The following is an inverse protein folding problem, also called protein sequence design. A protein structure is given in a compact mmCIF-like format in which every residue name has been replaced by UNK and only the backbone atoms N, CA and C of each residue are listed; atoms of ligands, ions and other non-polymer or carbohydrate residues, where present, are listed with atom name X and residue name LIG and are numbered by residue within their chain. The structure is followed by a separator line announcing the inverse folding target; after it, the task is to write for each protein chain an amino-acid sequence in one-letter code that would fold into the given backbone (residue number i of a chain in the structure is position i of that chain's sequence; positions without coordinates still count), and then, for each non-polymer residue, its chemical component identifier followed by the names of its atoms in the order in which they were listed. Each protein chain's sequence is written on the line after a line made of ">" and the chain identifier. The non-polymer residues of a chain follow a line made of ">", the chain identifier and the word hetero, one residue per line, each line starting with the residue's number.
data_IF_188657941828
#
_entry.id   IF_188657941828
#
_cell.length_a   1.000
_cell.length_b   1.000
_cell.length_c   1.000
_cell.angle_alpha   90.00
_cell.angle_beta   90.00
_cell.angle_gamma   90.00
#
_symmetry.space_group_name_H-M   'P 1'
#
loop_
_entity.id
_entity.type
_entity.pdbx_description
1 polymer ?
#
# COMPACT_ATOMS: atom_id res chain seq x y z
N UNK A 1 -18.91 4.45 -4.11
CA UNK A 1 -19.50 4.13 -5.16
C UNK A 1 -19.18 3.09 -5.86
N UNK A 2 -18.00 2.31 -5.97
CA UNK A 2 -17.53 1.34 -7.00
C UNK A 2 -18.21 -0.12 -5.95
N UNK A 3 -17.92 -0.01 -4.64
CA UNK A 3 -18.35 -1.21 -4.54
C UNK A 3 -20.11 -1.75 -4.07
N UNK A 4 -20.78 -0.50 -4.16
CA UNK A 4 -22.24 -0.63 -4.60
C UNK A 4 -22.45 -1.10 -6.05
N UNK A 5 -21.84 -0.66 -7.04
CA UNK A 5 -21.40 -1.34 -8.15
C UNK A 5 -21.22 -2.70 -8.74
N UNK A 6 -20.54 -2.89 -8.11
CA UNK A 6 -19.99 -4.75 -7.64
C UNK A 6 -20.64 -5.15 -6.89
N UNK A 7 -21.57 -5.08 -5.93
CA UNK A 7 -22.52 -5.64 -5.23
C UNK A 7 -23.99 -5.88 -6.71
N UNK A 8 -24.28 -4.79 -7.14
CA UNK A 8 -25.20 -4.73 -7.91
C UNK A 8 -24.93 -5.68 -9.75
N UNK A 9 -23.74 -5.94 -9.52
CA UNK A 9 -23.17 -6.69 -10.75
C UNK A 9 -23.23 -8.19 -10.35
N UNK A 10 -23.21 -8.47 -8.64
CA UNK A 10 -23.08 -9.62 -7.77
C UNK A 10 -21.64 -10.12 -7.73
N UNK A 11 -20.64 -9.21 -8.25
CA UNK A 11 -18.86 -9.44 -8.58
C UNK A 11 -18.63 -10.03 -6.56
N UNK A 12 -18.12 -10.95 -6.58
CA UNK A 12 -17.69 -11.26 -5.44
C UNK A 12 -16.57 -11.08 -4.76
N UNK A 13 -15.58 -10.62 -5.44
CA UNK A 13 -13.77 -10.01 -5.63
C UNK A 13 -13.17 -8.87 -6.33
N UNK A 14 -12.70 -8.31 -5.54
CA UNK A 14 -12.00 -7.23 -6.30
C UNK A 14 -10.63 -7.46 -6.07
N UNK A 15 -9.91 -7.44 -7.30
CA UNK A 15 -8.09 -6.69 -6.94
C UNK A 15 -8.47 -5.05 -6.71
N UNK A 16 -7.27 -5.06 -5.58
CA UNK A 16 -7.41 -3.39 -5.73
C UNK A 16 -5.68 -3.11 -4.56
N UNK A 17 -5.10 -1.86 -5.40
CA UNK A 17 -3.50 -2.02 -4.95
C UNK A 17 -3.99 -1.47 -3.12
N UNK A 18 -2.84 -1.89 -2.39
CA UNK A 18 -2.50 -1.88 -1.30
C UNK A 18 -1.16 -0.99 -1.00
N UNK A 19 -1.03 -0.86 -1.89
CA UNK A 19 0.28 0.22 -1.86
C UNK A 19 0.62 1.73 -2.72
N UNK A 20 1.09 2.58 -2.06
CA UNK A 20 1.44 3.82 -3.24
C UNK A 20 2.50 4.78 -2.13
N UNK A 21 4.03 4.18 -3.23
CA UNK A 21 5.04 5.14 -2.76
C UNK A 21 5.67 5.51 -3.70
N UNK A 22 5.61 6.96 -2.90
CA UNK A 22 6.17 8.29 -2.99
C UNK A 22 7.50 9.10 -2.72
N UNK A 23 8.48 9.77 -3.05
CA UNK A 23 9.60 10.23 -2.31
C UNK A 23 9.52 10.55 -1.01
N UNK A 24 10.01 11.67 -0.99
CA UNK A 24 9.54 12.98 0.43
C UNK A 24 7.76 12.99 0.76
N UNK A 25 7.67 13.35 1.74
CA UNK A 25 6.23 13.31 2.14
C UNK A 25 5.67 14.06 1.24
N UNK A 26 6.55 15.61 1.12
CA UNK A 26 5.97 16.62 -0.05
C UNK A 26 5.75 16.58 -2.00
N UNK A 27 6.23 15.13 -2.09
CA UNK A 27 6.54 14.49 -3.00
C UNK A 27 7.73 14.59 -3.99
N UNK A 28 8.61 15.13 -3.21
CA UNK A 28 10.19 15.09 -3.67
C UNK A 28 10.61 14.01 -4.09
N UNK A 29 11.85 13.86 -5.38
CA UNK A 29 12.07 12.18 -5.34
C UNK A 29 11.21 11.35 -5.63
N UNK A 30 10.10 11.41 -5.89
CA UNK A 30 8.74 10.38 -6.41
C UNK A 30 8.97 9.82 -7.56
N UNK A 31 9.27 8.48 -7.68
CA UNK A 31 9.36 8.04 -9.61
C UNK A 31 8.15 7.94 -10.02
N UNK A 32 7.25 8.04 -9.56
CA UNK A 32 5.80 8.37 -10.32
C UNK A 32 4.24 8.79 -9.17
N UNK A 33 4.18 9.81 -9.55
CA UNK A 33 2.98 10.91 -8.82
C UNK A 33 3.76 11.30 -7.31
N UNK A 34 3.00 12.41 -7.24
CA UNK A 34 2.23 12.25 -6.36
C UNK A 34 1.39 13.83 -6.18
N UNK A 35 0.79 13.28 -7.40
CA UNK A 35 -0.59 14.72 -7.95
C UNK A 35 -1.29 15.21 -7.27
N UNK A 36 -2.17 14.10 -6.13
CA UNK A 36 -2.88 14.16 -5.27
C UNK A 36 -2.83 14.34 -3.87
N UNK A 37 -1.29 14.41 -2.89
CA UNK A 37 -1.16 14.02 -1.65
C UNK A 37 -1.60 12.92 -0.81
N UNK A 38 -1.88 12.10 -1.76
CA UNK A 38 -2.21 10.65 -1.44
C UNK A 38 -1.46 9.97 -1.01
N UNK A 39 -0.90 9.07 -0.24
CA UNK A 39 0.72 8.18 -0.47
C UNK A 39 0.53 7.40 0.76
N UNK A 40 1.07 5.92 0.94
CA UNK A 40 1.02 4.51 2.07
C UNK A 40 2.36 4.80 3.11
N UNK A 41 3.66 5.15 1.85
CA UNK A 41 4.88 5.20 2.23
C UNK A 41 5.48 6.47 1.65
N UNK A 42 6.53 7.14 1.78
CA UNK A 42 7.26 7.57 1.94
C UNK A 42 8.62 7.97 2.64
N UNK A 43 9.55 8.39 2.10
CA UNK A 43 11.02 8.56 2.34
C UNK A 43 10.92 9.65 3.88
N UNK A 44 11.37 8.97 4.89
CA UNK A 44 11.79 9.85 6.16
C UNK A 44 13.63 10.25 5.96
N UNK A 45 13.82 11.93 5.75
CA UNK A 45 15.21 11.90 5.53
C UNK A 45 15.60 11.89 6.68
N UNK A 46 14.82 12.02 8.40
CA UNK A 46 15.40 11.96 9.58
C UNK A 46 16.08 10.57 9.93
N UNK A 47 15.17 9.44 9.63
CA UNK A 47 15.62 8.40 10.28
C UNK A 47 16.03 7.83 9.22
N UNK A 48 16.10 8.31 7.72
CA UNK A 48 17.00 7.51 6.30
C UNK A 48 16.67 6.22 6.06
N UNK A 49 14.63 6.41 6.31
CA UNK A 49 14.18 5.07 6.01
C UNK A 49 12.87 5.00 5.31
N UNK A 50 12.40 4.35 4.68
CA UNK A 50 11.36 4.61 4.43
C UNK A 50 10.03 4.32 5.71
N UNK A 51 9.09 5.14 5.82
CA UNK A 51 8.15 5.51 6.91
C UNK A 51 6.38 5.68 6.09
N UNK A 52 5.83 5.42 7.41
CA UNK A 52 4.02 5.31 6.74
C UNK A 52 3.20 6.46 7.31
N UNK A 53 2.86 6.19 6.07
CA UNK A 53 1.21 7.50 6.20
C UNK A 53 0.56 6.76 6.31
N UNK A 54 -0.23 7.27 7.86
CA UNK A 54 -1.38 6.39 8.84
C UNK A 54 -2.59 6.92 8.46
N UNK A 55 -2.49 8.60 8.60
CA UNK A 55 -3.57 9.13 8.80
C UNK A 55 -4.58 9.43 7.36
N UNK A 56 -5.30 10.33 7.00
CA UNK A 56 -6.04 11.13 6.24
C UNK A 56 -5.96 10.62 4.70
N UNK A 57 -4.44 11.14 4.44
CA UNK A 57 -3.98 11.34 3.49
C UNK A 57 -3.44 9.85 2.70
N UNK A 58 -3.02 9.21 3.87
CA UNK A 58 -2.93 7.43 3.64
C UNK A 58 -3.51 6.31 3.64
N UNK A 59 -3.10 5.54 4.61
CA UNK A 59 -3.90 4.05 5.37
C UNK A 59 -5.16 4.04 5.55
N UNK A 60 -6.09 5.36 5.78
CA UNK A 60 -7.64 5.56 6.41
C UNK A 60 -8.23 5.89 4.57
N UNK A 61 -7.35 5.90 3.40
CA UNK A 61 -8.47 5.13 2.33
C UNK A 61 -8.65 4.04 2.49
N UNK A 62 -7.49 2.67 2.33
CA UNK A 62 -6.97 1.49 2.55
C UNK A 62 -8.66 0.91 3.37
N UNK A 63 -8.54 1.69 4.78
CA UNK A 63 -9.53 1.32 6.10
C UNK A 63 -10.43 1.56 5.00
N UNK A 64 -11.10 2.84 4.83
CA UNK A 64 -12.46 2.96 3.91
C UNK A 64 -12.38 1.58 2.94
N UNK A 65 -11.62 1.69 1.99
CA UNK A 65 -11.30 0.22 1.13
C UNK A 65 -12.15 -0.81 1.67
N UNK A 66 -11.15 -1.66 2.89
CA UNK A 66 -11.44 -2.31 2.87
C UNK A 66 -13.15 -2.63 4.19
N UNK A 67 -13.76 -1.75 5.15
CA UNK A 67 -14.96 -1.00 5.33
C UNK A 67 -15.72 -1.42 4.95
N UNK A 68 -15.76 -0.73 3.61
CA UNK A 68 -17.24 -0.99 2.58
C UNK A 68 -16.74 -2.08 1.69
N UNK A 69 -16.26 -2.60 1.19
CA UNK A 69 -16.20 -3.68 0.86
C UNK A 69 -16.48 -4.50 1.75
N UNK A 70 -16.45 -5.15 2.91
CA UNK A 70 -17.04 -5.69 3.93
C UNK A 70 -18.68 -5.78 4.24
N UNK A 71 -18.97 -4.08 4.08
CA UNK A 71 -20.04 -3.82 4.17
C UNK A 71 -21.08 -4.47 3.27
N UNK A 72 -20.54 -4.66 1.86
CA UNK A 72 -20.93 -4.83 0.61
C UNK A 72 -20.92 -6.59 0.12
N UNK A 73 -20.44 -7.52 1.07
CA UNK A 73 -19.99 -8.97 0.98
C UNK A 73 -19.25 -9.15 -0.51
N UNK A 74 -18.29 -8.34 -0.36
CA UNK A 74 -17.04 -8.43 -1.26
C UNK A 74 -15.65 -8.76 -0.63
N UNK A 75 -15.05 -9.71 -1.27
CA UNK A 75 -14.19 -10.03 -1.06
C UNK A 75 -12.59 -9.12 -1.55
N UNK A 76 -11.59 -9.21 -1.10
CA UNK A 76 -10.65 -8.34 -1.69
C UNK A 76 -9.18 -9.00 -1.77
N UNK A 77 -8.76 -9.09 -3.17
CA UNK A 77 -7.27 -9.64 -3.02
C UNK A 77 -6.29 -7.97 -3.11
N UNK A 78 -5.50 -8.66 -2.56
CA UNK A 78 -4.29 -7.13 -1.79
C UNK A 78 -2.73 -7.17 -2.41
N UNK A 79 -2.29 -6.95 -3.64
CA UNK A 79 -0.92 -6.87 -3.93
C UNK A 79 -0.22 -5.98 -2.73
N UNK A 80 0.87 -5.94 -2.37
CA UNK A 80 1.70 -5.52 -1.95
C UNK A 80 2.89 -4.15 -2.04
N UNK A 81 3.15 -4.47 -3.04
CA UNK A 81 4.09 -3.88 -4.22
C UNK A 81 3.81 -3.61 -5.16
N UNK A 82 4.13 -2.77 -6.46
CA UNK A 82 4.11 -2.79 -7.76
C UNK A 82 5.36 -3.34 -8.53
N UNK A 83 5.66 -3.94 -9.47
CA UNK A 83 6.77 -4.29 -10.33
C UNK A 83 6.63 -2.96 -11.37
N UNK A 84 5.81 -2.30 -11.48
CA UNK A 84 5.90 -1.19 -12.53
C UNK A 84 5.70 0.22 -11.66
N UNK A 85 6.18 1.37 -12.36
CA UNK A 85 6.18 2.44 -11.90
C UNK A 85 5.00 3.17 -11.37
N UNK A 86 3.95 2.79 -11.65
CA UNK A 86 2.85 3.15 -11.17
C UNK A 86 2.28 3.39 -9.44
N UNK A 87 2.78 4.49 -8.92
CA UNK A 87 2.29 4.59 -7.69
C UNK A 87 3.73 4.10 -6.92
N UNK A 88 4.84 4.37 -7.44
CA UNK A 88 6.34 3.90 -6.80
C UNK A 88 6.48 2.84 -7.32
N UNK A 89 6.26 1.59 -6.89
CA UNK A 89 6.74 0.61 -7.07
C UNK A 89 8.00 0.03 -6.27
N UNK A 90 7.99 -0.91 -7.32
CA UNK A 90 10.08 -1.16 -6.21
C UNK A 90 11.11 -0.36 -6.71
N UNK A 91 10.80 0.50 -7.96
CA UNK A 91 11.66 1.27 -8.51
C UNK A 91 11.74 2.87 -7.31
N UNK A 92 10.74 2.87 -6.31
CA UNK A 92 10.67 3.92 -5.78
C UNK A 92 11.58 3.02 -4.58
N UNK A 93 11.51 2.46 -4.14
CA UNK A 93 12.43 1.53 -3.34
C UNK A 93 13.68 1.24 -2.91
N UNK A 94 14.11 1.00 -4.92
CA UNK A 94 15.57 0.82 -5.47
C UNK A 94 16.02 2.71 -5.22
N UNK A 95 15.34 3.63 -5.65
CA UNK A 95 15.46 5.14 -5.04
C UNK A 95 15.88 5.61 -4.12
N UNK A 96 15.09 4.84 -2.81
CA UNK A 96 15.32 5.36 -1.87
C UNK A 96 16.35 4.67 -0.80
N UNK A 97 17.40 3.63 -1.55
CA UNK A 97 18.51 2.76 -1.40
C UNK A 97 19.28 3.48 -1.99
N UNK A 98 19.52 4.48 -2.90
CA UNK A 98 20.06 4.57 -3.49
C UNK A 98 21.06 3.84 -5.22
N UNK A 99 19.67 3.00 -5.03
CA UNK A 99 20.02 1.82 -6.04
C UNK A 99 20.48 2.26 -7.58
N UNK A 100 20.60 1.38 -8.26
CA UNK A 100 20.71 1.74 -9.63
C UNK A 100 19.76 0.78 -10.32
N UNK A 101 19.71 -0.65 -10.15
CA UNK A 101 18.93 -1.69 -10.90
C UNK A 101 17.81 -2.01 -10.03
N UNK A 102 15.98 -2.00 -11.19
CA UNK A 102 15.37 -2.14 -11.06
C UNK A 102 14.94 -4.20 -10.30
N UNK A 103 16.32 -4.70 -10.33
CA UNK A 103 16.18 -6.32 -9.63
C UNK A 103 16.99 -6.00 -8.44
N UNK A 104 17.49 -4.88 -8.03
CA UNK A 104 18.09 -4.82 -6.76
C UNK A 104 16.90 -4.93 -5.65
N UNK A 105 15.67 -4.44 -5.86
CA UNK A 105 14.73 -4.72 -4.89
C UNK A 105 14.62 -6.11 -4.47
N UNK A 106 14.97 -7.14 -5.24
CA UNK A 106 15.21 -8.96 -4.71
C UNK A 106 16.45 -9.08 -4.27
N UNK A 107 17.58 -8.52 -4.19
CA UNK A 107 18.71 -8.55 -4.06
C UNK A 107 19.37 -7.88 -2.91
N UNK A 108 18.90 -6.73 -2.70
CA UNK A 108 19.64 -5.69 -2.11
C UNK A 108 18.82 -6.07 -0.65
N UNK A 109 19.47 -6.42 0.69
CA UNK A 109 19.06 -6.85 1.88
C UNK A 109 18.38 -5.57 2.37
N UNK A 110 18.39 -4.21 2.69
CA UNK A 110 18.29 -3.23 3.08
C UNK A 110 16.76 -3.07 2.11
N UNK A 111 16.74 -2.84 1.25
CA UNK A 111 15.35 -3.11 0.52
C UNK A 111 14.45 -4.43 0.74
N UNK A 112 15.01 -5.55 0.64
CA UNK A 112 14.13 -6.89 1.24
C UNK A 112 13.82 -6.78 2.94
N UNK A 113 14.40 -5.53 3.05
CA UNK A 113 14.25 -5.28 4.92
C UNK A 113 12.61 -4.49 5.05
N UNK A 114 12.97 -3.34 4.65
CA UNK A 114 12.24 -2.53 4.41
C UNK A 114 10.89 -3.28 3.72
N UNK A 115 10.75 -4.01 2.67
CA UNK A 115 9.90 -4.10 2.30
C UNK A 115 9.18 -5.08 3.30
N UNK A 116 9.81 -6.01 4.22
CA UNK A 116 9.15 -6.67 5.13
C UNK A 116 8.71 -6.06 6.28
N UNK A 117 9.27 -4.48 6.81
CA UNK A 117 8.54 -3.91 7.60
C UNK A 117 7.53 -3.13 6.94
N UNK A 118 7.40 -3.20 5.80
CA UNK A 118 6.11 -2.51 5.40
C UNK A 118 4.93 -3.65 5.33
N UNK A 119 5.32 -4.56 5.20
CA UNK A 119 3.87 -5.70 4.93
C UNK A 119 4.08 -6.46 6.59
N UNK A 120 4.71 -6.19 7.31
CA UNK A 120 4.50 -6.30 9.04
C UNK A 120 3.37 -5.29 9.24
N UNK A 121 4.02 -3.78 9.29
CA UNK A 121 3.50 -2.84 9.34
C UNK A 121 1.93 -2.73 8.85
N UNK A 122 1.56 -3.35 7.44
CA UNK A 122 0.43 -3.20 7.22
C UNK A 122 -0.74 -4.43 7.53
N UNK A 123 0.07 -5.18 8.10
CA UNK A 123 -0.82 -6.99 8.58
C UNK A 123 -1.16 -6.28 9.46
N UNK A 124 -0.71 -5.39 11.10
CA UNK A 124 -0.40 -5.48 12.09
C UNK A 124 -1.65 -3.79 12.16
N UNK A 125 -1.67 -3.04 10.94
CA UNK A 125 -2.51 -1.91 11.06
C UNK A 125 -3.51 -2.62 11.51
N UNK A 126 -4.77 -1.97 12.54
CA UNK A 126 -6.00 -1.95 13.06
C UNK A 126 -6.82 -1.19 12.05
N UNK A 127 -7.86 -1.82 11.50
CA UNK A 127 -8.51 -0.41 10.89
C UNK A 127 -9.59 0.46 11.44
N UNK A 128 -9.24 1.76 11.19
CA UNK A 128 -9.78 2.53 12.00
C UNK A 128 -11.45 2.84 11.96
N UNK A 129 -11.79 2.11 10.71
CA UNK A 129 -13.31 2.12 10.74
C UNK A 129 -14.38 1.30 11.60
N UNK A 130 -13.39 -0.32 11.41
CA UNK A 130 -13.87 -1.68 11.87
C UNK A 130 -13.37 -2.34 13.23
N UNK A 131 -12.11 -1.59 13.49
CA UNK A 131 -11.17 -2.38 14.86
C UNK A 131 -10.58 -3.78 14.27
N UNK A 132 -10.69 -3.77 13.18
CA UNK A 132 -10.35 -5.18 13.39
C UNK A 132 -8.37 -4.83 12.46
N UNK A 133 -7.56 -5.97 13.27
CA UNK A 133 -6.49 -5.41 12.53
C UNK A 133 -6.67 -6.36 11.19
N UNK A 134 -5.73 -5.94 9.87
CA UNK A 134 -5.52 -6.18 8.68
C UNK A 134 -5.73 -7.94 8.74
N UNK A 135 -4.72 -8.45 9.46
CA UNK A 135 -4.08 -9.95 8.90
C UNK A 135 -5.39 -10.63 9.90
N UNK A 136 -6.44 -10.00 10.22
CA UNK A 136 -7.12 -10.67 10.90
C UNK A 136 -8.73 -10.53 10.53
N UNK A 137 -8.77 -9.91 9.49
CA UNK A 137 -10.01 -9.24 8.81
C UNK A 137 -10.38 -10.07 7.67
N UNK A 138 -11.53 -10.94 7.63
CA UNK A 138 -12.08 -11.94 6.65
C UNK A 138 -12.59 -11.20 5.49
N UNK A 139 -12.78 -9.93 5.64
CA UNK A 139 -12.98 -9.55 4.28
C UNK A 139 -11.42 -9.57 2.94
N UNK A 140 -10.20 -9.64 3.82
CA UNK A 140 -9.27 -9.43 2.80
C UNK A 140 -9.16 -11.27 2.86
N UNK A 141 -9.36 -11.49 1.19
CA UNK A 141 -9.50 -12.63 0.52
C UNK A 141 -8.02 -13.39 1.00
N UNK A 142 -6.82 -12.90 0.18
CA UNK A 142 -5.44 -13.15 0.23
C UNK A 142 -4.70 -11.92 -0.54
N UNK A 143 -3.39 -11.72 0.11
CA UNK A 143 -2.23 -11.22 -0.33
C UNK A 143 -1.50 -11.45 -1.62
N UNK A 144 -0.95 -10.40 -2.14
CA UNK A 144 -0.14 -10.36 -3.32
C UNK A 144 1.39 -9.85 -3.02
N UNK A 145 2.17 -10.97 -3.53
CA UNK A 145 3.59 -9.85 -3.44
C UNK A 145 3.46 -9.48 -4.79
#
# INVERSE_FOLDING_TARGET
>A
MHMRAAQELDLKVIRSWAFYDTGEANGNNAVEGNQRGIYFQYWDPETGAPAYNDGETGLEHLDYLIASAAEHDIKLVLPLVNNWTAFGGVDQYVRWAGGTYHDDFLTDETIKGWYKDWVDHLLNRVNTITGIAYKDDPTILMWEL
#
